data_IF_695953002726
#
_entry.id   IF_695953002726
#
_cell.length_a   1.000
_cell.length_b   1.000
_cell.length_c   1.000
_cell.angle_alpha   90.00
_cell.angle_beta   90.00
_cell.angle_gamma   90.00
#
_symmetry.space_group_name_H-M   'P 1'
#
loop_
_entity.id
_entity.type
_entity.pdbx_description
1 polymer ?
#
# COMPACT_ATOMS: atom_id res chain seq x y z
N UNK A 1 -20.39 10.12 -7.63
CA UNK A 1 -19.43 10.72 -7.54
C UNK A 1 -19.23 10.33 -6.31
N UNK A 2 -17.76 9.15 -6.34
CA UNK A 2 -17.26 8.02 -5.33
C UNK A 2 -16.53 8.83 -4.32
N UNK A 3 -16.39 8.49 -3.20
CA UNK A 3 -15.24 9.11 -2.50
C UNK A 3 -13.99 9.09 -2.26
N UNK A 4 -13.63 9.78 -2.71
CA UNK A 4 -11.64 10.32 -2.78
C UNK A 4 -11.20 10.78 -1.19
N UNK A 5 -11.65 10.48 -0.47
CA UNK A 5 -11.16 10.49 0.58
C UNK A 5 -9.87 9.34 1.68
N UNK A 6 -9.96 8.90 1.02
CA UNK A 6 -8.44 7.78 1.17
C UNK A 6 -7.26 7.95 -0.27
N UNK A 7 -6.08 8.46 0.43
CA UNK A 7 -5.23 8.46 -0.78
C UNK A 7 -5.13 7.00 -1.74
N UNK A 8 -5.29 6.67 -2.42
CA UNK A 8 -4.97 5.35 -3.43
C UNK A 8 -3.43 4.70 -2.85
N UNK A 9 -3.22 3.86 -3.39
CA UNK A 9 -2.22 2.99 -3.34
C UNK A 9 -1.18 3.67 -4.63
N UNK A 10 -1.53 3.78 -5.51
CA UNK A 10 -0.61 4.50 -6.57
C UNK A 10 -0.19 5.90 -6.08
N UNK A 11 -1.09 6.61 -5.43
CA UNK A 11 -0.61 7.90 -5.00
C UNK A 11 0.05 7.96 -3.60
N UNK A 12 0.14 6.43 -2.67
CA UNK A 12 1.33 6.91 -1.69
C UNK A 12 2.61 6.54 -2.58
N UNK A 13 2.26 5.43 -3.28
CA UNK A 13 3.89 4.74 -4.28
C UNK A 13 4.60 6.26 -4.68
N UNK A 14 3.69 7.39 -5.41
CA UNK A 14 4.21 8.15 -6.20
C UNK A 14 4.42 9.13 -5.06
N UNK A 15 4.11 9.91 -4.08
CA UNK A 15 4.54 10.19 -2.85
C UNK A 15 5.98 9.82 -2.48
N UNK A 16 5.95 8.45 -2.22
CA UNK A 16 7.36 7.78 -1.83
C UNK A 16 8.25 7.93 -2.75
N UNK A 17 8.09 7.36 -3.95
CA UNK A 17 9.19 8.34 -5.24
C UNK A 17 9.35 9.88 -4.89
N UNK A 18 8.87 10.66 -4.82
CA UNK A 18 9.36 11.78 -4.53
C UNK A 18 10.04 12.17 -3.38
N UNK A 19 9.36 11.27 -2.42
CA UNK A 19 10.66 11.38 -0.99
C UNK A 19 11.70 11.27 -1.09
N UNK A 20 12.29 9.95 -2.29
CA UNK A 20 13.47 9.29 -2.56
C UNK A 20 14.26 10.46 -3.42
N UNK A 21 13.74 10.91 -4.27
CA UNK A 21 13.78 11.97 -5.15
C UNK A 21 14.43 13.33 -4.18
N UNK A 22 13.53 13.83 -3.05
CA UNK A 22 14.43 15.01 -1.86
C UNK A 22 15.40 14.09 -1.63
N UNK A 23 15.39 13.41 -0.53
CA UNK A 23 16.74 12.33 -0.32
C UNK A 23 17.88 12.37 -0.77
N UNK A 24 17.56 12.32 -2.02
CA UNK A 24 18.69 12.52 -3.02
C UNK A 24 19.35 13.59 -3.42
N UNK A 25 18.62 14.87 -3.02
CA UNK A 25 19.32 16.27 -2.95
C UNK A 25 20.45 16.32 -2.78
N UNK A 26 21.71 16.89 -2.97
CA UNK A 26 23.36 16.79 -2.15
C UNK A 26 23.24 18.27 -1.29
N UNK A 27 22.03 19.19 -1.57
CA UNK A 27 21.91 20.53 -0.76
C UNK A 27 20.67 20.30 1.14
N UNK A 28 20.29 18.92 0.42
CA UNK A 28 19.03 19.28 1.43
C UNK A 28 19.73 19.37 2.85
N UNK A 29 19.21 20.09 3.97
CA UNK A 29 18.99 20.44 5.62
C UNK A 29 18.61 18.94 5.91
N UNK A 30 19.84 18.62 6.91
CA UNK A 30 19.90 17.73 7.32
C UNK A 30 18.68 17.68 8.26
N UNK A 31 17.99 18.66 9.23
CA UNK A 31 16.43 18.85 9.82
C UNK A 31 15.52 18.20 8.51
N UNK A 32 15.90 18.73 7.59
CA UNK A 32 14.88 18.43 6.03
C UNK A 32 14.44 17.01 6.04
N UNK A 33 16.46 16.26 5.33
CA UNK A 33 16.55 15.14 5.49
C UNK A 33 15.68 13.79 6.45
N UNK A 34 15.64 14.31 8.14
CA UNK A 34 14.93 13.78 9.25
C UNK A 34 13.21 14.01 8.73
N UNK A 35 12.78 15.33 8.23
CA UNK A 35 11.22 15.13 8.07
C UNK A 35 10.99 14.33 6.69
N UNK A 36 11.59 14.41 5.78
CA UNK A 36 11.37 13.12 4.77
C UNK A 36 11.45 12.06 4.87
N UNK A 37 12.32 11.37 5.59
CA UNK A 37 12.70 10.10 6.00
C UNK A 37 12.00 9.73 6.83
N UNK A 38 11.36 10.54 7.98
CA UNK A 38 10.30 10.08 9.18
C UNK A 38 9.02 9.86 8.04
N UNK A 39 8.84 10.80 7.29
CA UNK A 39 7.15 10.79 6.24
C UNK A 39 7.71 9.02 4.97
N UNK A 40 8.57 9.19 4.78
CA UNK A 40 8.73 7.71 4.02
C UNK A 40 8.71 6.85 5.03
N UNK A 41 9.13 6.54 5.62
CA UNK A 41 8.61 5.14 6.79
C UNK A 41 7.44 5.26 6.75
N UNK A 42 6.45 6.45 7.32
CA UNK A 42 4.90 5.95 7.48
C UNK A 42 4.42 5.83 6.32
N UNK A 43 4.43 6.11 5.05
CA UNK A 43 4.09 5.78 4.13
C UNK A 43 4.55 4.55 3.20
N UNK A 44 5.59 4.14 3.82
CA UNK A 44 5.90 2.56 3.39
C UNK A 44 4.94 1.87 4.53
N UNK A 45 4.93 1.57 5.76
CA UNK A 45 4.47 0.78 6.35
C UNK A 45 2.62 1.40 5.82
N UNK A 46 2.02 2.32 5.82
CA UNK A 46 0.74 2.08 5.02
C UNK A 46 0.84 1.23 3.76
N UNK A 47 1.11 1.40 2.93
CA UNK A 47 1.44 1.04 1.43
C UNK A 47 1.96 -0.84 2.30
N UNK A 48 2.53 -1.53 2.82
CA UNK A 48 2.43 -2.30 3.36
C UNK A 48 1.02 -2.79 3.46
N UNK A 49 0.85 -2.27 4.81
CA UNK A 49 -0.88 -2.65 5.39
C UNK A 49 -1.78 -2.91 3.74
N UNK A 50 -1.89 -1.42 3.22
CA UNK A 50 -2.86 -1.75 1.87
C UNK A 50 -2.55 -3.22 1.03
N UNK A 51 -1.52 -3.44 0.70
CA UNK A 51 -1.11 -4.83 0.31
C UNK A 51 -1.66 -6.10 1.02
N UNK A 52 -0.96 -5.98 2.09
CA UNK A 52 -1.58 -6.92 3.23
C UNK A 52 -3.38 -7.02 2.72
N UNK A 53 -4.28 -5.91 3.03
CA UNK A 53 -5.55 -6.05 3.03
C UNK A 53 -5.78 -6.83 1.55
N UNK A 54 -5.15 -5.99 0.72
CA UNK A 54 -5.32 -6.64 -0.85
C UNK A 54 -5.38 -8.81 -0.63
N UNK A 55 -4.13 -8.51 -0.14
CA UNK A 55 -3.51 -10.50 -0.03
C UNK A 55 -4.46 -10.92 0.57
N UNK A 56 -4.84 -10.54 1.57
CA UNK A 56 -5.91 -11.22 2.75
C UNK A 56 -7.28 -11.28 1.38
N UNK A 57 -7.85 -10.52 1.44
CA UNK A 57 -8.69 -10.37 -0.04
C UNK A 57 -9.01 -11.57 -0.71
N UNK A 58 -7.45 -11.38 -1.44
CA UNK A 58 -7.83 -12.71 -2.53
C UNK A 58 -7.99 -14.24 -1.68
N UNK A 59 -7.01 -14.52 -0.95
CA UNK A 59 -6.75 -15.63 0.03
C UNK A 59 -8.17 -16.16 0.18
N UNK A 60 -9.36 -15.01 0.97
CA UNK A 60 -10.51 -15.14 1.38
C UNK A 60 -11.56 -15.51 0.05
N UNK A 61 -11.40 -14.64 -1.03
CA UNK A 61 -12.34 -15.39 -2.10
C UNK A 61 -11.58 -16.52 -2.95
N UNK A 62 -10.40 -16.93 -2.89
CA UNK A 62 -9.90 -17.75 -3.33
C UNK A 62 -10.32 -19.34 -2.24
N UNK A 63 -10.70 -19.12 -0.99
CA UNK A 63 -11.11 -20.10 0.24
C UNK A 63 -12.66 -20.27 -0.27
N UNK A 64 -13.33 -19.31 -0.76
CA UNK A 64 -14.77 -19.38 -0.77
C UNK A 64 -14.69 -20.10 -2.01
N UNK A 65 -13.98 -19.53 -3.35
CA UNK A 65 -14.22 -20.47 -4.60
C UNK A 65 -13.70 -21.90 -4.32
N UNK A 66 -12.83 -22.10 -3.47
CA UNK A 66 -12.56 -23.91 -3.48
C UNK A 66 -14.15 -24.61 -2.47
N UNK A 67 -14.24 -23.83 -1.51
CA UNK A 67 -15.74 -24.56 -0.99
C UNK A 67 -16.78 -24.37 -1.40
N UNK A 68 -17.26 -23.17 -2.49
CA UNK A 68 -17.89 -23.32 -3.35
C UNK A 68 -18.10 -25.25 -4.40
N UNK A 69 -16.73 -24.95 -4.81
CA UNK A 69 -16.58 -26.08 -6.22
C UNK A 69 -16.50 -27.48 -5.51
N UNK A 70 -16.77 -27.54 -3.83
CA UNK A 70 -16.34 -28.94 -3.50
C UNK A 70 -17.81 -29.30 -2.99
N UNK A 71 -18.80 -28.38 -2.66
CA UNK A 71 -20.49 -28.81 -2.73
C UNK A 71 -20.86 -29.33 -3.83
N UNK A 72 -20.58 -29.07 -5.09
CA UNK A 72 -21.04 -29.06 -6.63
C UNK A 72 -20.68 -30.47 -6.85
N UNK A 73 -20.06 -30.92 -6.11
CA UNK A 73 -19.25 -32.48 -6.58
C UNK A 73 -19.60 -33.83 -5.97
N UNK A 74 -20.46 -33.28 -4.92
CA UNK A 74 -21.13 -34.34 -4.32
C UNK A 74 -22.71 -34.56 -4.43
N UNK A 75 -23.58 -33.49 -5.61
CA UNK A 75 -24.98 -33.64 -5.96
C UNK A 75 -25.15 -34.56 -7.31
#
# INVERSE_FOLDING_TARGET
MADTTSPTFESQLSELEQLVKTLEQPELPLNQALETFQKGVTLIQSCQKTLHEAEHTIEQLTQTHEALNTQNKEG
#
